data_IF_393995217317
#
_entry.id   IF_393995217317
#
_cell.length_a   1.000
_cell.length_b   1.000
_cell.length_c   1.000
_cell.angle_alpha   90.00
_cell.angle_beta   90.00
_cell.angle_gamma   90.00
#
_symmetry.space_group_name_H-M   'P 1'
#
loop_
_entity.id
_entity.type
_entity.pdbx_description
1 polymer ?
#
# COMPACT_ATOMS: atom_id res chain seq x y z
N UNK A 1 0.01 -35.44 15.66
CA UNK A 1 0.39 -33.78 15.79
C UNK A 1 0.75 -33.96 14.27
N UNK A 2 0.48 -33.61 13.01
CA UNK A 2 1.07 -33.34 11.96
C UNK A 2 2.65 -32.28 11.75
N UNK A 3 3.31 -32.21 10.76
CA UNK A 3 4.59 -31.91 10.41
C UNK A 3 4.03 -30.17 10.40
N UNK A 4 3.11 -30.05 9.71
CA UNK A 4 2.11 -28.82 9.11
C UNK A 4 1.92 -27.99 10.36
N UNK A 5 0.92 -29.06 11.81
CA UNK A 5 0.68 -28.52 12.81
C UNK A 5 1.83 -28.03 13.85
N UNK A 6 2.99 -28.59 13.58
CA UNK A 6 4.22 -28.27 14.43
C UNK A 6 4.56 -26.87 13.81
N UNK A 7 5.21 -26.63 12.35
CA UNK A 7 5.06 -25.49 11.83
C UNK A 7 4.67 -24.62 12.01
N UNK A 8 2.81 -24.35 12.13
CA UNK A 8 1.70 -23.60 12.53
C UNK A 8 2.18 -23.28 14.32
N UNK A 9 3.07 -24.21 14.86
CA UNK A 9 3.21 -23.62 16.24
C UNK A 9 4.36 -23.16 16.67
N UNK A 10 5.38 -23.31 15.70
CA UNK A 10 6.65 -22.97 15.80
C UNK A 10 6.52 -21.49 14.96
N UNK A 11 5.87 -20.92 14.53
CA UNK A 11 5.56 -19.53 14.19
C UNK A 11 5.64 -19.04 15.58
N UNK A 12 6.82 -18.36 16.01
CA UNK A 12 6.99 -17.43 17.45
C UNK A 12 5.33 -16.26 18.00
N UNK A 13 4.71 -16.80 18.82
CA UNK A 13 3.81 -16.76 19.09
C UNK A 13 4.17 -14.97 19.39
N UNK A 14 4.00 -13.85 19.00
CA UNK A 14 3.41 -12.83 18.85
C UNK A 14 3.31 -12.55 20.66
N UNK A 15 4.55 -11.59 21.20
CA UNK A 15 3.88 -11.54 22.92
C UNK A 15 2.60 -11.03 22.85
N UNK A 16 1.53 -10.86 21.93
CA UNK A 16 0.16 -10.44 22.37
C UNK A 16 -0.61 -11.36 21.31
N UNK A 17 -1.73 -11.31 22.17
CA UNK A 17 -2.75 -12.78 21.13
C UNK A 17 -3.13 -11.38 20.05
N UNK A 18 -3.14 -11.71 18.91
CA UNK A 18 -3.50 -11.26 17.70
C UNK A 18 -5.22 -11.65 17.49
N UNK A 19 -6.49 -11.04 17.82
CA UNK A 19 -7.34 -11.44 17.23
C UNK A 19 -7.78 -11.67 15.65
N UNK A 20 -8.95 -12.16 15.23
CA UNK A 20 -8.87 -12.01 13.62
C UNK A 20 -9.34 -10.99 13.29
N UNK A 21 -9.94 -10.38 14.20
CA UNK A 21 -10.17 -8.38 14.04
C UNK A 21 -9.27 -7.83 13.73
N UNK A 22 -8.06 -7.95 14.74
CA UNK A 22 -6.04 -7.34 13.88
C UNK A 22 -6.34 -7.90 12.87
N UNK A 23 -5.86 -9.30 13.03
CA UNK A 23 -5.26 -9.66 11.71
C UNK A 23 -5.99 -9.12 10.50
N UNK A 24 -7.36 -9.03 10.33
CA UNK A 24 -7.93 -8.31 8.94
C UNK A 24 -7.41 -6.96 9.26
N UNK A 25 -7.08 -6.23 10.03
CA UNK A 25 -6.86 -4.39 10.19
C UNK A 25 -5.48 -5.09 9.62
N UNK A 26 -4.61 -5.52 10.16
CA UNK A 26 -2.90 -5.66 9.77
C UNK A 26 -3.35 -5.62 7.67
N UNK A 27 -4.21 -7.26 7.70
CA UNK A 27 -3.88 -7.19 6.45
C UNK A 27 -4.27 -5.68 4.86
N UNK A 28 -5.42 -5.35 5.61
CA UNK A 28 -6.21 -3.87 5.14
C UNK A 28 -4.71 -3.12 5.04
N UNK A 29 -4.24 -2.77 6.10
CA UNK A 29 -3.17 -1.79 6.19
C UNK A 29 -1.69 -2.15 5.54
N UNK A 30 -1.43 -3.64 5.19
CA UNK A 30 -0.28 -4.14 4.51
C UNK A 30 -0.51 -3.47 3.36
N UNK A 31 -1.93 -4.40 2.70
CA UNK A 31 -2.16 -3.91 1.30
C UNK A 31 -1.95 -2.62 1.15
N UNK A 32 -2.81 -1.64 1.45
CA UNK A 32 -2.84 -0.11 1.64
C UNK A 32 -1.15 0.07 1.71
N UNK A 33 -0.22 -0.14 2.07
CA UNK A 33 0.79 0.37 2.35
C UNK A 33 1.79 0.01 0.93
N UNK A 34 1.70 -1.49 0.49
CA UNK A 34 2.56 -2.15 -0.24
C UNK A 34 2.07 -0.73 -1.66
N UNK A 35 0.73 -0.29 -1.52
CA UNK A 35 0.02 0.52 -2.94
C UNK A 35 1.07 2.27 -2.70
N UNK A 36 1.98 2.03 -1.65
CA UNK A 36 2.45 3.70 -1.94
C UNK A 36 3.73 3.18 -1.95
N UNK A 37 4.37 4.30 -3.45
CA UNK A 37 5.42 3.79 -3.98
C UNK A 37 7.00 4.19 -3.25
N UNK A 38 6.68 4.79 -2.61
CA UNK A 38 7.80 5.42 -1.29
C UNK A 38 7.93 4.13 0.01
N UNK A 39 7.16 3.48 0.13
CA UNK A 39 7.49 2.40 1.11
C UNK A 39 8.57 1.15 0.51
N UNK A 40 8.34 1.07 -0.96
CA UNK A 40 9.40 0.00 -1.54
C UNK A 40 10.71 1.39 -2.50
N UNK A 41 10.72 2.75 -1.81
CA UNK A 41 11.54 3.67 -2.30
C UNK A 41 12.81 3.66 -2.16
N UNK A 42 13.53 4.11 -2.61
CA UNK A 42 15.25 4.29 -1.92
C UNK A 42 15.80 4.35 -0.65
N UNK A 43 16.52 3.13 -0.28
CA UNK A 43 17.16 3.70 1.08
C UNK A 43 18.18 4.98 0.84
N UNK A 44 18.61 5.29 -0.27
CA UNK A 44 19.70 6.29 -0.19
C UNK A 44 19.14 7.68 0.42
N UNK A 45 17.85 8.21 0.28
CA UNK A 45 17.27 8.78 0.11
C UNK A 45 16.01 8.97 1.40
N UNK A 46 16.56 7.95 2.53
CA UNK A 46 15.46 7.46 3.32
C UNK A 46 13.82 7.61 2.91
N UNK A 47 13.89 7.17 1.43
CA UNK A 47 12.37 6.52 0.80
C UNK A 47 11.74 7.65 0.87
N UNK A 48 12.40 8.78 0.42
CA UNK A 48 12.13 9.76 -0.10
C UNK A 48 11.89 10.97 0.80
N UNK A 49 12.20 10.98 2.16
CA UNK A 49 12.12 11.63 3.37
C UNK A 49 13.47 13.06 3.25
N UNK A 50 14.36 12.35 2.49
CA UNK A 50 15.56 13.27 2.11
C UNK A 50 15.39 13.81 0.67
N UNK A 51 14.38 13.42 0.13
CA UNK A 51 14.15 14.62 -1.59
C UNK A 51 12.79 15.20 -1.19
N UNK A 52 14.12 16.52 -1.01
CA UNK A 52 12.57 17.78 -0.98
C UNK A 52 12.05 18.45 -2.67
N UNK A 53 10.88 18.28 -2.05
CA UNK A 53 9.87 19.06 -3.60
C UNK A 53 9.27 20.27 -2.81
N UNK A 54 9.06 20.74 -4.19
CA UNK A 54 8.67 22.58 -3.79
C UNK A 54 7.25 22.59 -4.18
N UNK A 55 6.12 22.82 -3.32
CA UNK A 55 4.70 22.59 -4.25
C UNK A 55 4.21 24.51 -4.84
N UNK A 56 3.08 24.16 -5.71
CA UNK A 56 2.71 25.83 -5.99
C UNK A 56 2.54 26.53 -4.80
N UNK A 57 3.13 27.30 -4.95
CA UNK A 57 3.08 28.51 -3.38
C UNK A 57 4.23 28.38 -2.74
N UNK A 58 4.88 27.64 -2.98
CA UNK A 58 6.84 28.08 -2.39
C UNK A 58 6.64 27.19 -1.40
N UNK A 59 5.64 26.63 -0.57
CA UNK A 59 5.90 25.06 0.60
C UNK A 59 6.18 24.26 -0.51
N UNK A 60 7.50 23.96 0.36
CA UNK A 60 8.07 22.53 0.90
C UNK A 60 7.96 21.53 1.58
N UNK A 61 8.01 20.57 0.79
CA UNK A 61 7.90 19.05 2.12
C UNK A 61 8.33 18.15 1.41
N UNK A 62 8.83 16.82 2.04
CA UNK A 62 9.80 15.64 1.33
C UNK A 62 8.91 15.23 0.38
N UNK A 63 9.34 14.72 -0.55
CA UNK A 63 8.53 13.75 -1.40
C UNK A 63 7.75 12.11 -0.79
N UNK A 64 8.43 11.66 0.42
CA UNK A 64 7.83 11.23 1.49
C UNK A 64 6.08 11.59 1.93
N UNK A 65 6.12 12.75 2.22
CA UNK A 65 5.06 13.67 2.90
C UNK A 65 3.93 14.18 1.84
N UNK A 66 4.63 14.21 0.38
CA UNK A 66 3.38 14.61 -0.58
C UNK A 66 2.95 13.26 -1.38
N UNK A 67 3.59 12.07 -0.95
CA UNK A 67 2.93 10.63 -1.45
C UNK A 67 1.81 10.34 -0.40
N UNK A 68 2.34 10.30 0.65
CA UNK A 68 1.62 9.94 2.11
C UNK A 68 0.38 10.69 2.36
N UNK A 69 0.59 11.86 2.29
CA UNK A 69 -0.22 12.89 2.86
C UNK A 69 -0.94 14.14 1.94
N UNK A 70 0.45 14.59 1.19
CA UNK A 70 -0.39 15.77 0.61
C UNK A 70 -1.22 15.86 -0.38
N UNK A 71 -1.04 14.70 -1.56
CA UNK A 71 -2.23 14.78 -2.38
C UNK A 71 -2.73 14.09 -2.21
N UNK A 72 -3.19 13.55 -1.01
CA UNK A 72 -4.58 12.84 -0.72
C UNK A 72 -5.52 14.19 -0.33
N UNK A 73 -5.41 14.74 0.51
CA UNK A 73 -5.24 15.88 1.14
C UNK A 73 -5.99 17.17 0.40
N UNK A 74 -5.18 17.29 -0.73
CA UNK A 74 -5.58 17.56 -2.36
C UNK A 74 -6.71 17.13 -2.65
N UNK A 75 -6.95 16.37 -3.05
CA UNK A 75 -7.90 15.49 -3.60
C UNK A 75 -9.30 15.33 -2.61
N UNK A 76 -8.87 15.35 -1.42
CA UNK A 76 -10.02 15.55 -0.79
C UNK A 76 -10.91 17.33 -0.97
N UNK A 77 -9.64 17.71 -1.06
CA UNK A 77 -10.13 19.05 -0.60
C UNK A 77 -10.85 19.73 -2.53
N UNK A 78 -10.25 19.46 -3.02
CA UNK A 78 -10.29 20.19 -4.66
C UNK A 78 -11.87 19.15 -5.26
N UNK A 79 -11.77 17.31 -4.63
CA UNK A 79 -12.87 16.83 -5.28
C UNK A 79 -13.15 15.56 -3.99
N UNK A 80 -14.33 16.44 -3.00
CA UNK A 80 -14.61 16.22 -1.69
C UNK A 80 -15.81 14.99 -2.16
N UNK A 81 -16.56 15.17 -3.19
CA UNK A 81 -17.57 13.99 -3.63
C UNK A 81 -17.13 13.30 -4.03
N UNK A 82 -15.84 13.36 -4.79
CA UNK A 82 -14.85 11.53 -5.09
C UNK A 82 -14.56 11.32 -4.16
N UNK A 83 -13.84 11.65 -3.13
CA UNK A 83 -13.56 11.13 -1.80
C UNK A 83 -14.62 10.78 -0.44
N UNK A 84 -15.70 10.92 -1.09
CA UNK A 84 -16.80 10.78 0.32
C UNK A 84 -17.72 9.87 0.11
N UNK A 85 -18.02 9.81 -1.35
CA UNK A 85 -19.05 8.69 -1.94
C UNK A 85 -18.45 7.94 -3.17
N UNK A 86 -17.47 8.48 -3.78
CA UNK A 86 -16.75 8.03 -5.12
C UNK A 86 -15.92 6.76 -5.37
N UNK A 87 -14.48 6.93 -4.64
CA UNK A 87 -13.72 6.40 -4.57
C UNK A 87 -13.70 4.82 -4.38
N UNK A 88 -14.71 4.88 -3.35
CA UNK A 88 -15.01 3.08 -3.71
C UNK A 88 -16.07 2.53 -4.32
N UNK A 89 -15.80 3.22 -5.13
CA UNK A 89 -16.89 2.30 -6.74
C UNK A 89 -16.20 2.00 -7.23
N UNK A 90 -16.02 0.58 -7.26
CA UNK A 90 -14.88 0.17 -8.41
C UNK A 90 -15.40 0.13 -9.67
N UNK A 91 -16.75 0.74 -9.70
CA UNK A 91 -16.82 0.76 -11.48
C UNK A 91 -15.85 2.16 -11.78
N UNK A 92 -15.32 3.07 -11.02
CA UNK A 92 -14.19 3.96 -11.58
C UNK A 92 -12.67 3.49 -11.50
N UNK A 93 -12.81 1.81 -11.05
CA UNK A 93 -11.47 1.40 -10.96
C UNK A 93 -11.10 0.94 -12.65
N UNK A 94 -10.11 0.82 -13.42
CA UNK A 94 -10.17 -0.17 -14.96
C UNK A 94 -10.39 -1.49 -14.59
N UNK A 95 -11.77 -2.19 -15.20
CA UNK A 95 -12.41 -3.39 -14.76
C UNK A 95 -11.40 -4.31 -15.03
N UNK A 96 -10.81 -4.05 -16.24
CA UNK A 96 -9.46 -5.41 -16.43
C UNK A 96 -8.23 -5.33 -15.48
N UNK A 97 -7.63 -4.51 -14.80
CA UNK A 97 -6.75 -4.40 -14.09
C UNK A 97 -7.38 -4.95 -12.87
N UNK A 98 -8.57 -4.44 -12.07
CA UNK A 98 -9.27 -5.11 -11.23
C UNK A 98 -9.58 -6.86 -11.13
N UNK A 99 -10.26 -6.90 -12.51
CA UNK A 99 -10.40 -8.19 -12.90
C UNK A 99 -9.00 -9.34 -12.65
N UNK A 100 -8.05 -8.84 -13.28
CA UNK A 100 -6.65 -9.51 -13.19
C UNK A 100 -6.30 -9.46 -11.80
N UNK A 101 -6.11 -8.58 -11.39
CA UNK A 101 -5.66 -8.53 -9.40
C UNK A 101 -6.62 -9.35 -9.19
N UNK A 102 -7.82 -9.46 -8.65
CA UNK A 102 -9.00 -10.33 -8.18
C UNK A 102 -8.17 -11.86 -9.08
N UNK A 103 -8.26 -12.30 -9.85
CA UNK A 103 -7.98 -13.32 -10.48
C UNK A 103 -6.39 -14.27 -9.66
N UNK A 104 -5.65 -13.09 -9.61
CA UNK A 104 -4.33 -13.02 -9.20
C UNK A 104 -4.46 -13.46 -7.80
N UNK A 105 -4.95 -13.02 -7.06
CA UNK A 105 -5.41 -13.63 -5.53
C UNK A 105 -5.95 -14.63 -5.57
N UNK A 106 -6.99 -14.46 -6.26
CA UNK A 106 -7.98 -15.98 -6.07
C UNK A 106 -6.80 -17.42 -6.26
N UNK A 107 -5.46 -17.11 -7.47
CA UNK A 107 -4.66 -18.37 -8.28
C UNK A 107 -3.54 -18.38 -6.83
N UNK A 108 -3.14 -17.07 -6.83
CA UNK A 108 -1.63 -17.21 -5.91
C UNK A 108 -1.88 -16.62 -4.60
N UNK A 109 -2.72 -16.55 -4.13
CA UNK A 109 -2.88 -15.51 -2.87
C UNK A 109 -1.88 -14.97 -2.29
N UNK A 110 -0.69 -15.46 -1.40
CA UNK A 110 0.68 -14.46 -0.31
C UNK A 110 1.68 -14.06 -1.80
N UNK A 111 1.50 -14.98 -2.86
CA UNK A 111 2.81 -14.63 -4.30
C UNK A 111 1.99 -13.31 -4.88
N UNK A 112 0.64 -13.15 -4.78
CA UNK A 112 0.56 -11.99 -5.32
C UNK A 112 0.43 -10.53 -4.46
N UNK A 113 1.39 -11.00 -2.99
CA UNK A 113 1.79 -10.06 -2.65
C UNK A 113 3.48 -9.66 -3.23
N UNK A 114 4.19 -10.60 -3.41
CA UNK A 114 5.54 -10.09 -4.03
C UNK A 114 5.14 -9.72 -5.79
N UNK A 115 4.40 -9.70 -6.15
CA UNK A 115 4.20 -8.99 -7.62
C UNK A 115 3.41 -7.58 -7.06
N UNK A 116 2.59 -7.33 -6.40
CA UNK A 116 2.03 -5.81 -6.05
C UNK A 116 3.72 -5.06 -5.71
N UNK A 117 4.32 -5.42 -4.53
CA UNK A 117 5.36 -4.80 -3.82
C UNK A 117 6.24 -4.65 -5.32
N UNK A 118 6.71 -5.83 -6.39
CA UNK A 118 7.59 -5.76 -6.98
C UNK A 118 7.18 -4.69 -8.25
N UNK A 119 6.05 -4.30 -8.50
CA UNK A 119 4.95 -3.57 -9.64
C UNK A 119 5.41 -1.84 -9.11
N UNK A 120 5.00 -1.90 -7.63
CA UNK A 120 5.39 -0.59 -7.21
C UNK A 120 6.82 -0.17 -6.67
N UNK A 121 7.55 -1.00 -6.85
CA UNK A 121 9.21 -0.58 -6.67
C UNK A 121 9.49 -0.43 -8.09
N UNK A 122 9.17 -0.94 -9.36
CA UNK A 122 9.19 -0.48 -10.25
C UNK A 122 8.68 1.00 -10.91
N UNK A 123 7.41 1.56 -10.62
CA UNK A 123 6.60 2.60 -10.20
C UNK A 123 7.75 3.75 -9.50
N UNK A 124 8.14 3.11 -8.26
CA UNK A 124 8.95 4.00 -7.53
C UNK A 124 9.99 4.59 -8.32
N UNK A 125 11.11 3.39 -9.06
CA UNK A 125 11.77 4.08 -9.83
C UNK A 125 11.66 4.62 -11.18
N UNK A 126 10.59 4.66 -11.13
CA UNK A 126 10.30 5.65 -12.52
C UNK A 126 9.81 6.97 -12.17
N UNK A 127 9.14 6.85 -10.48
CA UNK A 127 8.96 8.66 -10.18
C UNK A 127 10.13 9.51 -9.84
N UNK A 128 11.42 9.01 -9.30
CA UNK A 128 11.98 9.91 -9.68
C UNK A 128 13.58 9.31 -9.57
#
# INVERSE_FOLDING_TARGET
>A
ISQKDRLMMSSARLPVQVTDADAVRFLINLIGDMHQPLHEGFQTDDFGKQTIVKLPGGSTLSLYELWDHEIIQETIKNHPQFWWSGWTHIQRANPDTYNADKKLWQENNKAALEKWCNDNAEFANKLY
#
